data_IF_345599742613
#
_entry.id   IF_345599742613
#
_cell.length_a   1.000
_cell.length_b   1.000
_cell.length_c   1.000
_cell.angle_alpha   90.00
_cell.angle_beta   90.00
_cell.angle_gamma   90.00
#
_symmetry.space_group_name_H-M   'P 1'
#
loop_
_entity.id
_entity.type
_entity.pdbx_description
1 polymer ?
#
# COMPACT_ATOMS: atom_id res chain seq x y z
N UNK A 1 -28.51 12.08 64.50
CA UNK A 1 -26.88 11.08 64.22
C UNK A 1 -26.91 10.25 64.40
N UNK A 2 -27.44 9.03 64.95
CA UNK A 2 -28.00 7.70 64.58
C UNK A 2 -28.18 6.85 63.22
N UNK A 3 -29.12 7.64 62.41
CA UNK A 3 -29.19 7.33 61.46
C UNK A 3 -28.36 7.34 60.39
N UNK A 4 -27.42 8.47 60.26
CA UNK A 4 -26.69 8.81 59.70
C UNK A 4 -25.11 7.98 60.04
N UNK A 5 -24.90 7.34 61.29
CA UNK A 5 -23.83 6.66 61.79
C UNK A 5 -24.10 5.06 60.95
N UNK A 6 -25.77 4.78 60.84
CA UNK A 6 -26.32 3.62 60.82
C UNK A 6 -25.93 3.30 59.15
N UNK A 7 -26.16 4.30 58.25
CA UNK A 7 -26.19 4.45 56.80
C UNK A 7 -24.86 4.41 56.82
N UNK A 8 -23.79 5.16 57.49
CA UNK A 8 -21.98 4.86 56.98
C UNK A 8 -21.52 3.78 57.24
N UNK A 9 -21.91 2.69 58.60
CA UNK A 9 -21.98 1.46 58.45
C UNK A 9 -22.31 0.48 57.28
N UNK A 10 -23.71 0.79 56.59
CA UNK A 10 -23.74 -0.08 55.42
C UNK A 10 -22.81 0.06 54.75
N UNK A 11 -22.78 1.78 54.29
CA UNK A 11 -21.76 2.08 53.36
C UNK A 11 -19.88 1.17 53.34
N UNK A 12 -19.85 0.57 54.47
CA UNK A 12 -18.61 0.27 54.60
C UNK A 12 -18.64 -1.18 54.77
N UNK A 13 -19.76 -1.08 55.38
CA UNK A 13 -20.30 -3.41 55.12
C UNK A 13 -20.14 -3.77 53.39
N UNK A 14 -20.66 -2.90 52.94
CA UNK A 14 -20.86 -3.06 51.23
C UNK A 14 -19.30 -2.61 50.87
N UNK A 15 -18.76 -1.97 50.55
CA UNK A 15 -17.49 -1.38 50.41
C UNK A 15 -16.25 -2.88 51.01
N UNK A 16 -16.23 -2.97 51.96
CA UNK A 16 -15.44 -3.98 52.53
C UNK A 16 -15.78 -5.75 51.73
N UNK A 17 -17.30 -6.00 51.46
CA UNK A 17 -17.51 -6.56 50.58
C UNK A 17 -17.12 -6.49 48.88
N UNK A 18 -17.17 -5.46 48.69
CA UNK A 18 -16.55 -4.85 47.28
C UNK A 18 -15.56 -5.49 46.98
N UNK A 19 -14.21 -5.21 47.99
CA UNK A 19 -13.15 -5.40 48.52
C UNK A 19 -12.88 -7.08 48.46
N UNK A 20 -13.27 -8.01 49.05
CA UNK A 20 -13.43 -9.24 49.13
C UNK A 20 -13.51 -9.95 48.12
N UNK A 21 -14.32 -9.46 47.22
CA UNK A 21 -14.86 -9.79 45.69
C UNK A 21 -13.71 -9.12 44.98
N UNK A 22 -12.86 -8.00 44.65
CA UNK A 22 -12.18 -7.84 44.09
C UNK A 22 -10.74 -8.89 44.14
N UNK A 23 -10.78 -9.17 45.55
CA UNK A 23 -9.37 -9.78 45.75
C UNK A 23 -9.78 -11.68 45.54
N UNK A 24 -11.40 -11.91 45.82
CA UNK A 24 -11.06 -13.22 45.14
C UNK A 24 -10.64 -12.73 43.78
N UNK A 25 -11.42 -12.20 42.65
CA UNK A 25 -11.55 -12.27 41.22
C UNK A 25 -9.64 -11.79 40.55
N UNK A 26 -8.74 -11.77 41.90
CA UNK A 26 -7.51 -11.39 41.35
C UNK A 26 -6.96 -12.61 42.02
N UNK A 27 -6.69 -13.60 42.93
CA UNK A 27 -6.45 -14.87 43.35
C UNK A 27 -6.90 -15.75 41.89
N UNK A 28 -8.57 -15.41 41.25
CA UNK A 28 -8.69 -16.62 40.28
C UNK A 28 -7.98 -15.90 39.20
N UNK A 29 -7.44 -14.64 39.08
CA UNK A 29 -6.75 -14.79 37.95
C UNK A 29 -5.24 -14.98 37.61
N UNK A 30 -4.80 -14.82 39.12
CA UNK A 30 -3.26 -15.67 39.55
C UNK A 30 -3.06 -17.25 39.31
N UNK A 31 -4.63 -17.67 39.60
CA UNK A 31 -4.37 -19.31 39.30
C UNK A 31 -4.72 -19.55 38.18
N UNK A 32 -5.54 -18.85 37.39
CA UNK A 32 -5.73 -18.84 35.91
C UNK A 32 -4.40 -18.67 35.14
N UNK A 33 -3.60 -17.49 35.78
CA UNK A 33 -1.96 -17.12 35.15
C UNK A 33 -1.23 -17.79 35.15
N UNK A 34 -1.29 -19.08 36.58
CA UNK A 34 -0.19 -19.96 36.75
C UNK A 34 -0.37 -21.16 35.70
N UNK A 35 -1.16 -21.62 35.61
CA UNK A 35 -2.02 -22.58 34.90
C UNK A 35 -2.08 -22.61 33.41
N UNK A 36 -1.40 -21.65 32.88
CA UNK A 36 -0.88 -21.47 31.20
C UNK A 36 0.90 -21.32 31.04
N UNK A 37 0.78 -22.75 31.16
CA UNK A 37 2.19 -23.27 29.86
C UNK A 37 3.23 -22.35 30.18
N UNK A 38 4.40 -23.79 30.49
CA UNK A 38 5.85 -23.64 30.71
C UNK A 38 6.77 -23.16 28.95
N UNK A 39 5.71 -22.71 28.04
CA UNK A 39 5.99 -22.63 26.79
C UNK A 39 6.10 -21.61 26.23
N UNK A 40 7.58 -21.58 26.16
CA UNK A 40 8.23 -19.68 25.40
C UNK A 40 8.29 -19.48 24.19
N UNK A 41 7.83 -18.44 23.47
CA UNK A 41 8.34 -18.57 22.23
C UNK A 41 9.56 -18.12 21.97
N UNK A 42 10.61 -18.58 20.57
CA UNK A 42 11.78 -17.56 20.26
C UNK A 42 11.96 -16.36 20.25
N UNK A 43 10.90 -15.62 19.93
CA UNK A 43 10.51 -14.52 20.30
C UNK A 43 9.88 -13.96 21.27
N UNK A 44 10.50 -13.16 22.21
CA UNK A 44 9.37 -12.81 23.58
C UNK A 44 8.41 -11.79 23.47
N UNK A 45 8.44 -11.58 21.95
CA UNK A 45 6.89 -10.60 21.60
C UNK A 45 6.03 -11.14 20.99
N UNK A 46 6.37 -12.59 20.58
CA UNK A 46 5.12 -13.42 20.56
C UNK A 46 4.81 -14.01 21.40
N UNK A 47 5.30 -14.00 22.63
CA UNK A 47 4.72 -15.06 23.63
C UNK A 47 3.04 -14.80 24.08
N UNK A 48 2.20 -13.18 23.76
CA UNK A 48 1.30 -13.28 24.31
C UNK A 48 0.16 -14.00 23.13
N UNK A 49 0.71 -14.28 22.06
CA UNK A 49 0.23 -15.16 21.09
C UNK A 49 0.24 -16.57 21.39
N UNK A 50 1.28 -16.96 21.92
CA UNK A 50 1.22 -18.47 22.74
C UNK A 50 0.25 -18.56 23.50
N UNK A 51 0.15 -17.73 24.47
CA UNK A 51 -0.54 -17.63 25.81
C UNK A 51 -1.59 -17.62 25.24
N UNK A 52 -2.20 -17.08 24.60
CA UNK A 52 -3.92 -16.89 23.85
C UNK A 52 -4.14 -18.44 22.61
N UNK A 53 -3.16 -18.79 22.44
CA UNK A 53 -3.82 -20.03 21.14
C UNK A 53 -3.85 -20.75 22.50
N UNK A 54 -2.48 -21.39 23.56
CA UNK A 54 -2.74 -22.20 25.02
C UNK A 54 -4.06 -22.46 25.36
N UNK A 55 -4.13 -20.86 25.73
CA UNK A 55 -6.44 -20.66 26.36
C UNK A 55 -6.99 -21.48 25.23
N UNK A 56 -6.87 -20.80 24.45
CA UNK A 56 -7.77 -21.51 23.69
C UNK A 56 -7.77 -23.27 22.70
N UNK A 57 -6.51 -23.42 23.10
CA UNK A 57 -6.46 -25.01 22.72
C UNK A 57 -6.96 -25.57 23.77
N UNK A 58 -6.81 -25.42 25.54
CA UNK A 58 -7.60 -25.76 26.55
C UNK A 58 -8.86 -25.61 26.44
N UNK A 59 -9.99 -24.42 25.79
CA UNK A 59 -11.00 -24.50 25.96
C UNK A 59 -11.73 -25.66 24.95
N UNK A 60 -11.00 -25.62 23.38
CA UNK A 60 -11.39 -26.64 22.68
C UNK A 60 -11.25 -28.11 23.56
N UNK A 61 -10.00 -28.34 23.77
CA UNK A 61 -10.32 -29.23 24.58
C UNK A 61 -11.30 -29.94 25.78
N UNK A 62 -11.85 -29.29 26.55
CA UNK A 62 -12.98 -28.78 27.65
C UNK A 62 -14.20 -28.94 26.97
N UNK A 63 -14.33 -28.77 25.44
CA UNK A 63 -15.56 -28.40 25.03
C UNK A 63 -15.65 -30.26 24.45
N UNK A 64 -14.15 -30.63 24.22
CA UNK A 64 -14.31 -32.34 23.11
C UNK A 64 -14.11 -31.36 21.93
N UNK A 65 -13.87 -30.66 21.53
CA UNK A 65 -13.29 -30.22 20.24
C UNK A 65 -12.16 -30.43 19.41
N UNK A 66 -11.99 -32.03 19.39
CA UNK A 66 -10.73 -32.24 18.87
C UNK A 66 -10.07 -31.56 17.56
N UNK A 67 -10.87 -31.47 16.89
CA UNK A 67 -9.97 -30.31 15.54
C UNK A 67 -9.48 -29.25 15.68
N UNK A 68 -10.25 -28.67 16.45
CA UNK A 68 -9.72 -27.02 16.48
C UNK A 68 -8.50 -27.18 17.96
N UNK A 69 -9.11 -28.11 18.94
CA UNK A 69 -7.69 -28.47 19.38
C UNK A 69 -6.31 -28.90 18.86
N UNK A 70 -6.54 -29.58 17.81
CA UNK A 70 -5.11 -30.26 16.71
C UNK A 70 -4.70 -28.77 16.27
N UNK A 71 -5.48 -27.81 15.82
CA UNK A 71 -5.26 -26.77 14.96
C UNK A 71 -4.91 -25.58 15.68
N UNK A 72 -5.51 -25.90 17.26
CA UNK A 72 -4.45 -24.66 18.01
C UNK A 72 -3.11 -25.46 17.97
N UNK A 73 -3.01 -26.94 18.38
CA UNK A 73 -1.81 -27.01 18.43
C UNK A 73 -0.67 -26.91 17.71
N UNK A 74 -0.89 -27.05 16.26
CA UNK A 74 -0.10 -26.47 14.94
C UNK A 74 -0.06 -25.62 15.52
N UNK A 75 -0.80 -24.35 15.41
CA UNK A 75 -0.59 -22.61 15.42
C UNK A 75 0.33 -22.68 16.78
N UNK A 76 0.07 -23.23 17.70
CA UNK A 76 1.63 -22.88 18.90
C UNK A 76 2.74 -23.41 18.47
N UNK A 77 2.76 -24.47 17.80
CA UNK A 77 4.02 -24.98 17.18
C UNK A 77 5.10 -24.30 16.18
N UNK A 78 4.21 -23.68 15.42
CA UNK A 78 4.53 -22.30 13.85
C UNK A 78 5.13 -21.08 15.15
N UNK A 79 4.32 -20.47 16.00
CA UNK A 79 4.59 -19.39 16.38
C UNK A 79 5.94 -19.42 17.35
N UNK A 80 5.89 -20.71 18.19
CA UNK A 80 7.43 -21.43 19.11
C UNK A 80 8.31 -21.40 18.12
N UNK A 81 8.48 -21.07 16.95
CA UNK A 81 9.57 -21.67 15.95
C UNK A 81 10.20 -20.14 15.25
N UNK A 82 9.11 -19.33 15.41
CA UNK A 82 9.13 -17.87 14.54
C UNK A 82 9.56 -17.11 15.17
N UNK A 83 10.89 -16.12 14.90
CA UNK A 83 12.17 -15.96 15.30
C UNK A 83 11.83 -13.93 15.24
N UNK A 84 10.61 -13.51 14.46
CA UNK A 84 10.23 -12.22 14.70
C UNK A 84 9.26 -11.52 15.16
N UNK A 85 9.38 -10.56 15.53
CA UNK A 85 7.95 -9.93 15.66
C UNK A 85 6.99 -10.18 14.89
N UNK A 86 5.60 -10.26 14.93
CA UNK A 86 3.92 -10.58 14.61
C UNK A 86 3.38 -9.35 15.50
N UNK A 87 3.66 -8.28 14.13
CA UNK A 87 2.48 -6.76 14.79
C UNK A 87 1.38 -6.93 14.02
N UNK A 88 0.81 -7.89 13.66
CA UNK A 88 -0.82 -7.36 12.77
C UNK A 88 -1.11 -9.13 12.92
N UNK A 89 -2.24 -9.75 13.01
CA UNK A 89 -2.65 -10.85 13.08
C UNK A 89 -2.98 -11.64 11.29
N UNK A 90 -2.79 -10.71 10.39
CA UNK A 90 -2.17 -11.09 8.97
C UNK A 90 -0.82 -11.63 8.91
N UNK A 91 -0.27 -11.66 9.45
CA UNK A 91 1.33 -11.89 9.52
C UNK A 91 1.76 -13.50 10.32
N UNK A 92 0.44 -13.90 10.45
CA UNK A 92 0.23 -15.13 11.12
C UNK A 92 -0.27 -16.16 9.75
N UNK A 93 -0.81 -15.56 9.29
CA UNK A 93 -1.06 -16.58 7.91
C UNK A 93 -0.09 -17.00 6.96
N UNK A 94 1.46 -16.25 7.28
CA UNK A 94 2.58 -16.94 6.89
C UNK A 94 2.63 -18.18 7.35
N UNK A 95 2.36 -17.98 8.43
CA UNK A 95 3.11 -19.38 9.54
C UNK A 95 2.35 -20.75 9.05
N UNK A 96 3.20 -21.71 8.47
CA UNK A 96 2.73 -22.92 8.48
C UNK A 96 2.26 -23.49 9.03
N UNK A 97 0.61 -23.55 9.81
CA UNK A 97 -0.14 -24.45 10.19
C UNK A 97 -1.03 -23.50 11.13
N UNK A 98 -1.09 -22.02 10.53
CA UNK A 98 -2.10 -21.19 10.80
C UNK A 98 -3.03 -20.92 9.64
N UNK A 99 -4.42 -21.16 9.75
CA UNK A 99 -5.17 -21.08 8.40
C UNK A 99 -6.11 -19.84 8.52
N UNK A 100 -7.26 -19.60 7.92
CA UNK A 100 -7.64 -18.68 7.76
C UNK A 100 -8.94 -18.27 8.85
N UNK A 101 -9.42 -19.86 9.24
CA UNK A 101 -10.41 -20.14 10.28
C UNK A 101 -9.57 -20.06 11.61
N UNK A 102 -8.71 -19.65 11.75
CA UNK A 102 -7.81 -19.20 12.78
C UNK A 102 -7.55 -17.86 13.14
N UNK A 103 -7.94 -16.87 11.65
CA UNK A 103 -8.11 -15.43 11.87
C UNK A 103 -8.91 -14.76 12.57
N UNK A 104 -10.17 -15.07 13.12
CA UNK A 104 -10.56 -14.76 13.98
C UNK A 104 -10.59 -14.78 15.62
N UNK A 105 -9.89 -15.80 15.87
CA UNK A 105 -8.94 -16.29 16.97
C UNK A 105 -8.02 -15.21 17.55
N UNK A 106 -7.23 -15.17 15.96
CA UNK A 106 -5.62 -14.44 16.45
C UNK A 106 -6.64 -12.79 16.56
N UNK A 107 -7.31 -12.46 15.85
CA UNK A 107 -7.80 -11.29 16.54
C UNK A 107 -8.29 -10.47 17.07
N UNK A 108 -8.71 -11.71 17.68
CA UNK A 108 -9.53 -11.96 19.12
C UNK A 108 -8.32 -11.82 20.06
N UNK A 109 -7.02 -12.34 20.58
CA UNK A 109 -5.67 -12.22 21.14
C UNK A 109 -5.22 -11.22 20.64
N UNK A 110 -5.17 -10.22 19.83
CA UNK A 110 -4.62 -9.41 19.33
C UNK A 110 -5.31 -8.30 19.92
N UNK A 111 -6.63 -7.95 19.99
CA UNK A 111 -7.61 -6.76 20.42
C UNK A 111 -7.30 -7.27 21.86
N UNK A 112 -7.44 -8.30 23.04
CA UNK A 112 -7.24 -8.33 24.48
C UNK A 112 -5.94 -8.08 24.74
N UNK A 113 -4.99 -7.50 23.65
CA UNK A 113 -3.60 -7.64 24.34
C UNK A 113 -3.04 -5.91 23.56
N UNK A 114 -4.16 -5.53 22.89
CA UNK A 114 -3.71 -4.21 22.20
C UNK A 114 -2.97 -2.98 23.33
N UNK A 115 -3.14 -3.46 24.43
CA UNK A 115 -3.10 -2.08 25.42
C UNK A 115 -1.06 -1.97 25.33
N UNK A 116 -0.74 -3.62 25.35
CA UNK A 116 0.52 -3.94 25.28
C UNK A 116 1.52 -3.38 24.10
N UNK A 117 0.91 -3.62 22.70
CA UNK A 117 1.37 -2.94 21.79
C UNK A 117 1.72 -1.61 22.08
N UNK A 118 0.51 -0.65 22.51
CA UNK A 118 0.12 0.71 22.88
C UNK A 118 1.50 1.29 23.48
N UNK A 119 1.72 0.72 24.60
CA UNK A 119 2.91 0.67 25.36
C UNK A 119 4.01 0.39 24.37
N UNK A 120 4.12 -0.82 23.99
CA UNK A 120 5.68 -1.03 23.49
C UNK A 120 6.11 0.12 22.60
N UNK A 121 5.21 0.28 21.89
CA UNK A 121 5.23 1.51 20.87
C UNK A 121 5.40 2.86 21.17
N UNK A 122 5.09 3.10 22.12
CA UNK A 122 5.47 4.32 23.82
C UNK A 122 6.45 4.55 24.14
N UNK A 123 6.86 3.00 24.37
CA UNK A 123 8.76 3.13 24.72
C UNK A 123 10.08 2.71 23.76
N UNK A 124 9.39 2.55 22.76
CA UNK A 124 10.18 2.90 21.64
C UNK A 124 10.36 4.47 20.90
N UNK A 125 9.36 5.38 21.11
CA UNK A 125 9.14 6.30 20.83
C UNK A 125 9.70 7.54 21.76
N UNK A 126 10.13 6.87 23.26
CA UNK A 126 10.94 7.30 24.52
C UNK A 126 12.12 7.51 24.40
N UNK A 127 13.05 6.96 23.31
CA UNK A 127 14.78 6.73 22.99
C UNK A 127 14.78 7.54 21.94
N UNK A 128 13.89 8.29 21.46
CA UNK A 128 14.66 9.62 20.56
C UNK A 128 14.50 11.03 20.83
N UNK A 129 15.24 11.65 21.02
CA UNK A 129 14.98 13.24 21.83
C UNK A 129 14.06 14.14 21.23
N UNK A 130 13.24 14.77 22.01
CA UNK A 130 12.12 15.77 21.65
C UNK A 130 12.34 16.73 20.98
N UNK A 131 11.36 17.41 20.04
CA UNK A 131 11.04 18.48 19.92
C UNK A 131 9.50 18.40 19.15
N UNK A 132 8.79 19.53 19.44
CA UNK A 132 7.22 19.28 19.88
C UNK A 132 6.79 19.39 18.51
N UNK A 133 5.33 18.84 18.58
CA UNK A 133 4.60 18.83 17.37
C UNK A 133 3.22 19.89 17.07
N UNK A 134 3.74 20.70 16.26
CA UNK A 134 2.53 21.89 16.19
C UNK A 134 1.36 20.73 15.60
N UNK A 135 0.21 21.75 16.12
CA UNK A 135 -1.51 21.25 15.81
C UNK A 135 -1.34 21.10 14.19
N UNK A 136 -2.14 19.58 13.85
CA UNK A 136 -3.03 18.98 12.94
C UNK A 136 -3.79 19.59 12.61
N UNK A 137 -5.17 20.25 12.01
CA UNK A 137 -6.69 20.61 12.05
C UNK A 137 -7.00 18.97 11.83
N UNK A 138 -8.31 18.89 12.14
CA UNK A 138 -9.21 18.04 12.75
C UNK A 138 -10.52 17.62 10.98
N UNK A 139 -10.24 16.29 11.07
CA UNK A 139 -10.78 15.30 10.09
C UNK A 139 -12.23 15.92 9.85
N UNK A 140 -12.99 16.21 8.69
CA UNK A 140 -14.08 16.47 8.53
C UNK A 140 -14.91 14.84 8.41
N UNK A 141 -16.05 15.27 9.31
CA UNK A 141 -17.16 14.34 9.91
C UNK A 141 -17.67 13.51 8.47
N UNK A 142 -18.26 12.05 8.53
CA UNK A 142 -18.06 11.30 7.87
C UNK A 142 -19.96 11.31 7.28
N UNK A 143 -20.51 12.17 7.61
CA UNK A 143 -22.20 12.62 7.31
C UNK A 143 -22.13 13.57 6.47
N UNK A 144 -21.58 14.27 6.16
CA UNK A 144 -21.83 14.89 4.78
C UNK A 144 -21.63 14.38 3.61
N UNK A 145 -20.84 13.25 3.19
CA UNK A 145 -21.04 12.37 1.74
C UNK A 145 -22.04 11.87 1.74
N UNK A 146 -23.13 11.51 2.69
CA UNK A 146 -24.21 10.81 2.13
C UNK A 146 -25.62 11.77 1.57
N UNK A 147 -25.12 13.20 1.65
CA UNK A 147 -26.24 14.25 1.59
C UNK A 147 -25.24 14.68 0.24
N UNK A 148 -24.39 14.84 -0.57
CA UNK A 148 -23.79 15.03 -1.79
C UNK A 148 -24.20 14.21 -2.62
N UNK A 149 -23.94 12.85 -1.96
CA UNK A 149 -24.18 11.77 -3.09
C UNK A 149 -26.06 11.49 -3.48
N UNK A 150 -27.11 11.68 -2.78
CA UNK A 150 -27.91 11.99 -3.38
C UNK A 150 -28.24 13.49 -4.17
N UNK A 151 -27.33 14.17 -4.32
CA UNK A 151 -27.45 15.77 -5.44
C UNK A 151 -26.78 15.26 -6.59
N UNK A 152 -25.72 14.12 -6.60
CA UNK A 152 -24.86 13.86 -7.92
C UNK A 152 -25.46 13.13 -8.94
N UNK A 153 -26.91 12.86 -8.76
CA UNK A 153 -27.53 11.04 -9.44
C UNK A 153 -28.40 12.37 -10.36
N UNK A 154 -28.03 13.49 -10.73
CA UNK A 154 -28.31 14.17 -11.55
C UNK A 154 -27.42 14.32 -13.05
N UNK A 155 -27.68 13.60 -14.22
CA UNK A 155 -26.82 13.47 -15.18
C UNK A 155 -26.33 14.93 -15.41
N UNK A 156 -25.54 15.65 -15.42
CA UNK A 156 -25.08 16.82 -15.71
C UNK A 156 -24.93 17.40 -17.15
N UNK A 157 -25.68 17.59 -18.29
CA UNK A 157 -26.01 18.14 -19.32
C UNK A 157 -24.69 19.32 -19.48
N UNK A 158 -23.36 19.64 -20.51
CA UNK A 158 -22.96 20.68 -20.43
C UNK A 158 -24.37 21.70 -21.20
N UNK A 159 -23.74 22.54 -21.19
CA UNK A 159 -25.21 23.98 -21.31
C UNK A 159 -25.34 24.21 -23.03
N UNK A 160 -24.21 23.66 -23.40
CA UNK A 160 -24.04 24.03 -25.03
C UNK A 160 -23.75 22.97 -25.67
N UNK A 161 -24.89 22.65 -26.69
CA UNK A 161 -25.55 22.19 -28.17
C UNK A 161 -26.17 20.83 -27.52
N UNK A 162 -27.59 20.45 -28.35
CA UNK A 162 -28.70 19.52 -27.90
C UNK A 162 -28.40 18.67 -28.21
N UNK A 163 -26.81 18.09 -29.41
CA UNK A 163 -26.51 16.88 -30.19
C UNK A 163 -25.32 16.23 -29.52
N UNK A 164 -24.40 17.10 -28.33
CA UNK A 164 -23.36 16.63 -27.98
C UNK A 164 -23.43 15.95 -26.21
N UNK A 165 -23.18 14.67 -26.38
CA UNK A 165 -22.77 13.98 -24.93
C UNK A 165 -21.61 13.79 -24.75
N UNK A 166 -21.27 13.93 -23.40
CA UNK A 166 -19.15 13.56 -22.93
C UNK A 166 -20.08 12.70 -21.63
N UNK A 167 -18.67 12.26 -21.64
CA UNK A 167 -18.86 11.39 -20.64
C UNK A 167 -16.96 11.67 -20.08
N UNK A 168 -17.14 11.44 -18.69
CA UNK A 168 -15.44 11.28 -17.91
C UNK A 168 -15.68 9.36 -18.05
N UNK A 169 -14.16 9.10 -18.10
CA UNK A 169 -13.83 7.35 -18.09
C UNK A 169 -12.36 7.79 -17.50
N UNK A 170 -12.53 6.91 -16.33
CA UNK A 170 -10.93 6.62 -15.70
C UNK A 170 -10.23 5.52 -16.76
N UNK A 171 -8.90 5.46 -17.33
CA UNK A 171 -8.40 4.77 -18.58
C UNK A 171 -7.51 4.40 -17.16
N UNK A 172 -7.42 2.56 -16.76
CA UNK A 172 -6.74 1.98 -15.79
C UNK A 172 -5.40 1.11 -16.44
N UNK A 173 -3.97 1.00 -16.91
CA UNK A 173 -2.90 0.75 -17.45
C UNK A 173 -3.59 -1.12 -16.81
N UNK A 174 -3.44 -1.72 -18.30
CA UNK A 174 -3.51 -3.06 -17.87
C UNK A 174 -2.57 -4.01 -16.91
N UNK A 175 -1.49 -3.63 -16.99
CA UNK A 175 -0.42 -3.92 -16.26
C UNK A 175 -1.07 -4.11 -14.41
N UNK A 176 -1.92 -2.97 -14.01
CA UNK A 176 -2.55 -2.73 -12.92
C UNK A 176 -3.44 -4.26 -12.39
N UNK A 177 -3.69 -4.52 -13.78
CA UNK A 177 -4.80 -6.06 -13.19
C UNK A 177 -3.93 -7.36 -12.98
N UNK A 178 -2.29 -7.68 -13.23
CA UNK A 178 -2.05 -8.86 -13.21
C UNK A 178 -1.96 -10.11 -11.66
N UNK A 179 -2.33 -9.24 -10.66
CA UNK A 179 -2.07 -9.88 -9.85
C UNK A 179 -3.89 -10.45 -8.76
N UNK A 180 -3.86 -9.20 -8.54
CA UNK A 180 -5.68 -9.47 -8.05
C UNK A 180 -5.94 -8.43 -8.72
N UNK A 181 -7.62 -8.46 -9.33
CA UNK A 181 -7.98 -8.10 -10.10
C UNK A 181 -8.96 -6.66 -9.78
N UNK A 182 -8.54 -5.62 -10.13
CA UNK A 182 -8.75 -3.89 -9.48
C UNK A 182 -9.63 -3.37 -9.38
N UNK A 183 -10.07 -3.79 -11.02
CA UNK A 183 -11.81 -3.40 -11.76
C UNK A 183 -13.00 -3.85 -10.89
N UNK A 184 -12.76 -5.13 -10.11
CA UNK A 184 -13.90 -4.96 -9.21
C UNK A 184 -13.97 -4.41 -8.41
N UNK A 185 -13.46 -3.99 -7.32
CA UNK A 185 -12.85 -2.58 -6.37
C UNK A 185 -14.14 -1.75 -7.22
N UNK A 186 -13.37 -0.84 -8.08
CA UNK A 186 -13.59 0.13 -8.98
C UNK A 186 -15.19 -0.05 -9.50
N UNK A 187 -15.12 -1.04 -9.58
CA UNK A 187 -16.81 -1.35 -10.31
C UNK A 187 -18.04 -1.08 -8.99
N UNK A 188 -17.69 -1.39 -8.02
CA UNK A 188 -18.45 -1.21 -6.51
C UNK A 188 -18.45 0.12 -6.00
N UNK A 189 -17.99 1.30 -6.83
CA UNK A 189 -18.09 2.61 -6.65
C UNK A 189 -18.76 3.58 -7.59
N UNK A 190 -19.57 2.71 -9.03
CA UNK A 190 -20.28 2.85 -9.96
C UNK A 190 -19.42 4.06 -11.07
N UNK A 191 -18.22 4.24 -11.03
CA UNK A 191 -17.61 5.05 -12.02
C UNK A 191 -17.17 4.45 -13.04
N UNK A 192 -17.10 5.35 -14.58
CA UNK A 192 -16.84 4.58 -15.61
C UNK A 192 -15.43 4.60 -15.58
N UNK A 193 -14.99 3.13 -16.26
CA UNK A 193 -13.88 3.32 -16.45
C UNK A 193 -13.24 2.44 -17.44
N UNK A 194 -12.09 1.80 -17.98
CA UNK A 194 -11.80 1.40 -18.90
C UNK A 194 -10.56 0.42 -18.94
N UNK A 195 -10.04 -0.22 -19.21
CA UNK A 195 -8.60 -1.53 -19.03
C UNK A 195 -8.03 -0.44 -20.19
N UNK A 196 -6.77 -0.50 -20.59
CA UNK A 196 -6.11 0.16 -21.76
C UNK A 196 -4.64 -0.07 -21.49
N UNK A 197 -3.81 0.02 -22.72
CA UNK A 197 -2.31 -0.05 -22.68
C UNK A 197 -2.27 1.07 -22.56
N UNK A 198 -1.31 1.69 -21.28
CA UNK A 198 -1.02 3.19 -21.90
C UNK A 198 0.54 3.03 -21.47
N UNK A 199 0.94 4.23 -22.32
CA UNK A 199 2.19 4.68 -22.83
C UNK A 199 2.96 5.41 -22.12
N UNK A 200 2.00 6.18 -20.54
CA UNK A 200 2.66 6.79 -19.98
C UNK A 200 1.18 6.84 -18.70
N UNK A 201 1.57 6.70 -17.00
CA UNK A 201 1.00 6.55 -16.05
C UNK A 201 0.02 4.99 -16.31
N UNK A 202 -0.32 4.72 -14.90
CA UNK A 202 -0.99 4.00 -14.54
C UNK A 202 -2.17 4.04 -14.52
N UNK A 203 -2.96 5.56 -13.92
CA UNK A 203 -4.34 5.81 -14.31
C UNK A 203 -4.09 7.29 -14.82
N UNK A 204 -5.16 7.63 -15.44
CA UNK A 204 -5.75 9.15 -16.32
C UNK A 204 -7.18 9.05 -16.48
N UNK A 205 -7.17 10.18 -16.63
CA UNK A 205 -8.80 10.80 -17.29
C UNK A 205 -9.07 11.48 -18.42
N UNK A 206 -9.56 10.54 -19.22
CA UNK A 206 -10.03 11.09 -20.74
C UNK A 206 -11.49 11.25 -20.45
N UNK A 207 -11.97 12.56 -21.47
CA UNK A 207 -13.31 13.08 -21.84
C UNK A 207 -13.76 12.29 -22.96
N UNK A 208 -14.74 11.81 -23.41
CA UNK A 208 -15.30 11.39 -24.55
C UNK A 208 -16.15 12.11 -24.74
N UNK A 209 -16.11 12.95 -26.33
CA UNK A 209 -17.78 13.35 -27.00
C UNK A 209 -18.52 12.45 -27.92
N UNK A 210 -19.24 12.24 -27.42
CA UNK A 210 -20.01 11.32 -28.20
C UNK A 210 -21.38 12.38 -28.79
N UNK A 211 -21.61 12.28 -30.05
CA UNK A 211 -22.48 13.05 -31.08
C UNK A 211 -22.51 12.88 -32.21
N UNK A 212 -23.71 13.10 -32.73
CA UNK A 212 -24.34 12.89 -34.09
C UNK A 212 -23.95 13.28 -35.58
N UNK A 213 -23.63 13.00 -36.36
CA UNK A 213 -23.20 13.77 -37.41
C UNK A 213 -24.78 14.32 -37.83
N UNK A 214 -24.71 14.93 -39.20
CA UNK A 214 -25.99 15.37 -40.10
C UNK A 214 -26.74 13.71 -40.63
N UNK A 215 -25.89 12.80 -40.80
CA UNK A 215 -26.05 11.35 -41.50
C UNK A 215 -26.76 10.57 -40.08
N UNK A 216 -26.75 10.91 -38.98
CA UNK A 216 -27.39 10.60 -37.80
C UNK A 216 -26.13 9.60 -37.43
N UNK A 217 -25.15 9.33 -37.99
CA UNK A 217 -24.02 8.29 -37.47
C UNK A 217 -23.35 8.74 -36.11
N UNK A 218 -23.16 8.05 -35.76
CA UNK A 218 -22.34 8.16 -33.82
C UNK A 218 -21.00 8.79 -33.79
N UNK A 219 -20.52 9.42 -33.57
CA UNK A 219 -18.79 9.99 -33.67
C UNK A 219 -18.64 9.98 -32.19
N UNK A 220 -17.41 9.36 -32.03
CA UNK A 220 -16.32 9.26 -30.60
C UNK A 220 -15.56 10.25 -30.67
N UNK A 221 -15.49 11.31 -30.03
CA UNK A 221 -13.76 11.92 -30.19
C UNK A 221 -13.59 11.74 -28.36
N UNK A 222 -12.00 11.31 -28.28
CA UNK A 222 -11.37 11.34 -26.48
C UNK A 222 -10.57 12.13 -26.70
N UNK A 223 -10.17 12.55 -25.43
CA UNK A 223 -8.76 13.63 -25.01
C UNK A 223 -8.62 13.67 -24.03
N UNK A 224 -7.64 13.61 -23.46
CA UNK A 224 -6.94 13.53 -22.15
C UNK A 224 -7.39 15.18 -21.44
N UNK A 225 -7.37 14.56 -19.94
CA UNK A 225 -7.55 15.52 -19.15
C UNK A 225 -6.20 15.79 -18.11
N UNK A 226 -6.20 16.91 -17.80
CA UNK A 226 -4.96 17.33 -17.34
C UNK A 226 -4.14 16.54 -15.78
N UNK A 227 -4.42 15.32 -15.61
CA UNK A 227 -4.58 14.50 -14.09
C UNK A 227 -3.72 12.70 -14.79
N UNK A 228 -3.15 12.50 -14.09
CA UNK A 228 -2.36 11.43 -14.30
C UNK A 228 -1.33 11.08 -12.78
N UNK A 229 -1.30 9.48 -12.92
CA UNK A 229 -1.33 8.75 -11.31
C UNK A 229 -0.17 7.95 -11.99
N UNK A 230 0.85 8.00 -11.27
CA UNK A 230 1.42 6.84 -11.33
C UNK A 230 1.44 6.05 -10.19
N UNK A 231 1.42 4.96 -10.36
CA UNK A 231 1.22 3.85 -8.77
C UNK A 231 2.69 3.54 -8.71
N UNK A 232 3.27 3.35 -7.57
CA UNK A 232 4.27 2.17 -6.81
C UNK A 232 3.93 1.65 -5.66
N UNK A 233 4.29 0.12 -5.23
CA UNK A 233 4.01 -0.22 -4.10
C UNK A 233 5.17 0.15 -3.30
N UNK A 234 4.50 0.60 -1.73
CA UNK A 234 5.63 0.51 -0.85
C UNK A 234 7.21 -0.44 -0.76
N UNK A 235 6.83 -1.81 -1.24
CA UNK A 235 7.67 -2.63 -1.67
C UNK A 235 8.70 -2.00 -2.61
N UNK A 236 8.42 -1.64 -3.88
CA UNK A 236 8.70 -1.12 -4.77
C UNK A 236 9.67 -0.12 -4.44
N UNK A 237 9.86 1.20 -3.43
CA UNK A 237 10.13 1.96 -3.15
C UNK A 237 11.07 1.71 -2.19
N UNK A 238 10.91 0.45 -1.26
CA UNK A 238 11.83 0.01 -0.03
C UNK A 238 13.15 -0.46 -0.67
N UNK A 239 12.97 -1.31 -1.79
CA UNK A 239 14.05 -1.65 -2.61
C UNK A 239 15.14 -0.33 -2.84
N UNK A 240 15.31 0.20 -2.34
CA UNK A 240 16.82 1.55 -2.50
C UNK A 240 16.79 1.78 -3.72
N UNK A 241 16.18 3.33 -3.60
CA UNK A 241 16.69 3.88 -5.11
C UNK A 241 14.67 4.14 -5.65
N UNK A 242 14.21 5.09 -4.87
CA UNK A 242 13.13 5.68 -6.19
C UNK A 242 13.96 6.12 -7.74
N UNK A 243 13.51 4.81 -8.83
CA UNK A 243 14.45 3.97 -9.43
C UNK A 243 14.75 5.44 -10.64
N UNK A 244 15.85 5.36 -11.51
CA UNK A 244 15.87 6.55 -12.25
C UNK A 244 14.48 6.18 -13.62
N UNK A 245 14.14 4.82 -13.46
CA UNK A 245 12.54 4.89 -14.04
C UNK A 245 11.65 5.54 -14.04
N UNK A 246 11.38 6.15 -12.39
CA UNK A 246 10.75 6.55 -11.93
C UNK A 246 10.69 8.00 -11.87
N UNK A 247 11.75 8.71 -12.09
CA UNK A 247 12.47 10.17 -12.11
C UNK A 247 12.33 10.05 -13.67
N UNK A 248 12.71 9.08 -14.60
CA UNK A 248 12.12 9.36 -16.52
C UNK A 248 10.44 9.10 -16.69
N UNK A 249 9.89 8.50 -15.80
CA UNK A 249 8.27 8.24 -16.03
C UNK A 249 7.87 9.81 -15.55
N UNK A 250 8.03 10.33 -14.41
CA UNK A 250 7.64 11.75 -14.23
C UNK A 250 8.05 13.53 -15.02
N UNK A 251 9.39 12.51 -15.32
CA UNK A 251 9.90 13.41 -16.64
C UNK A 251 9.13 13.52 -18.03
N UNK A 252 8.78 12.54 -18.31
CA UNK A 252 7.79 12.47 -19.52
C UNK A 252 6.37 12.55 -19.59
N UNK A 253 6.07 12.85 -17.97
CA UNK A 253 4.51 12.71 -17.09
C UNK A 253 5.21 14.84 -17.52
N UNK A 254 5.77 15.36 -16.87
CA UNK A 254 5.85 16.94 -17.38
C UNK A 254 6.19 17.38 -18.68
N UNK A 255 7.11 17.17 -19.42
CA UNK A 255 7.25 16.68 -20.54
C UNK A 255 6.09 16.36 -21.64
N UNK A 256 4.92 16.18 -20.75
CA UNK A 256 3.42 16.39 -21.37
C UNK A 256 2.78 17.32 -20.76
N UNK A 257 3.05 18.38 -20.76
CA UNK A 257 2.54 18.87 -19.54
C UNK A 257 1.22 18.72 -18.96
N UNK A 258 1.44 17.77 -18.67
CA UNK A 258 -0.05 17.54 -17.59
C UNK A 258 0.20 18.66 -16.20
N UNK A 259 -0.90 18.88 -15.82
CA UNK A 259 -0.80 20.05 -14.61
C UNK A 259 -1.03 19.15 -13.52
N UNK A 260 -1.91 18.16 -13.21
CA UNK A 260 -1.63 17.88 -11.85
C UNK A 260 -0.98 15.94 -12.51
N UNK A 261 -0.01 15.75 -11.87
CA UNK A 261 1.12 14.80 -11.45
C UNK A 261 0.94 14.02 -10.58
N UNK A 262 0.30 13.05 -10.06
CA UNK A 262 0.49 12.28 -8.70
C UNK A 262 1.42 10.97 -8.72
N UNK A 263 1.97 10.76 -7.78
CA UNK A 263 2.58 9.99 -7.23
C UNK A 263 1.96 8.81 -5.92
N UNK A 264 0.97 7.94 -6.62
CA UNK A 264 0.34 7.15 -5.37
C UNK A 264 1.49 5.80 -5.11
N UNK A 265 1.74 6.01 -3.48
CA UNK A 265 2.00 4.80 -2.97
C UNK A 265 1.12 4.04 -2.47
N UNK A 266 1.49 2.54 -2.63
CA UNK A 266 -0.01 1.81 -1.79
C UNK A 266 0.92 0.84 -1.15
N UNK A 267 0.38 0.50 0.01
CA UNK A 267 1.11 0.05 1.48
C UNK A 267 1.83 0.90 1.97
N UNK A 268 2.50 0.16 3.49
CA UNK A 268 3.22 1.02 4.25
C UNK A 268 4.38 1.53 3.92
N UNK A 269 4.05 2.62 3.62
CA UNK A 269 5.68 3.84 3.21
C UNK A 269 5.73 4.23 4.68
N UNK A 270 7.03 4.39 4.62
CA UNK A 270 8.08 5.38 5.69
C UNK A 270 7.78 6.67 5.34
N UNK A 271 7.10 7.84 6.05
CA UNK A 271 6.79 9.06 5.95
C UNK A 271 8.50 9.56 5.54
N UNK A 272 9.22 9.37 5.54
CA UNK A 272 10.53 9.63 4.90
C UNK A 272 10.69 9.21 3.51
N UNK A 273 10.47 8.39 2.97
CA UNK A 273 10.65 7.95 1.60
C UNK A 273 9.59 8.91 1.04
N UNK A 274 8.07 9.06 1.13
CA UNK A 274 6.97 9.44 1.19
C UNK A 274 7.49 11.57 0.71
N UNK A 275 8.03 12.02 1.74
CA UNK A 275 8.61 13.06 1.56
C UNK A 275 9.89 13.31 0.96
N UNK A 276 10.60 12.21 0.63
CA UNK A 276 11.78 12.37 0.17
C UNK A 276 11.26 11.94 -1.63
N UNK A 277 10.20 11.77 -1.55
CA UNK A 277 9.74 11.34 -3.03
C UNK A 277 9.05 12.70 -3.70
N UNK A 278 8.40 13.52 -2.86
CA UNK A 278 7.81 14.41 -3.29
C UNK A 278 8.48 15.58 -3.22
N UNK A 279 9.93 15.98 -2.25
CA UNK A 279 10.64 16.88 -2.66
C UNK A 279 11.45 16.65 -3.92
N UNK A 280 12.20 15.38 -4.00
CA UNK A 280 12.70 14.88 -5.04
C UNK A 280 12.71 15.08 -6.62
N UNK A 281 11.26 15.16 -6.76
CA UNK A 281 10.30 14.94 -7.56
C UNK A 281 9.77 16.18 -8.33
N UNK A 282 9.31 16.89 -6.90
CA UNK A 282 8.38 18.31 -7.02
C UNK A 282 7.26 17.83 -7.51
N UNK A 283 6.56 16.64 -6.78
CA UNK A 283 4.89 16.44 -7.31
C UNK A 283 4.33 15.99 -6.03
N UNK A 284 2.79 16.07 -6.48
CA UNK A 284 1.99 15.38 -5.57
C UNK A 284 1.96 13.84 -5.13
N UNK A 285 2.15 13.41 -3.58
CA UNK A 285 2.29 12.00 -3.36
C UNK A 285 1.09 11.66 -2.17
N UNK A 286 0.48 10.79 -2.72
CA UNK A 286 -0.86 10.27 -2.39
C UNK A 286 -0.34 8.97 -1.86
N UNK A 287 -0.99 8.40 -0.53
CA UNK A 287 -0.80 6.98 0.20
C UNK A 287 -2.25 6.17 0.05
N UNK A 288 -2.20 5.15 -0.18
CA UNK A 288 -3.20 4.17 0.02
C UNK A 288 -2.74 3.39 0.64
N UNK A 289 -3.23 2.40 1.66
CA UNK A 289 -2.80 1.51 2.38
C UNK A 289 -3.11 0.17 1.90
N UNK A 290 -4.17 -0.20 0.81
CA UNK A 290 -4.80 -1.16 -0.03
C UNK A 290 -5.18 -1.10 -1.34
N UNK A 291 -5.40 -1.87 -2.48
CA UNK A 291 -6.29 -1.78 -3.51
C UNK A 291 -7.50 -1.03 -3.67
N UNK A 292 -7.96 -1.53 -2.40
CA UNK A 292 -9.91 -0.74 -2.36
C UNK A 292 -9.38 0.34 -1.74
N UNK A 293 -8.74 0.69 -1.00
CA UNK A 293 -8.58 2.18 -1.05
C UNK A 293 -8.27 3.30 -1.86
N UNK A 294 -7.08 2.34 -2.65
CA UNK A 294 -6.58 3.09 -4.25
C UNK A 294 -8.03 3.09 -5.29
N UNK A 295 -8.96 2.11 -5.10
CA UNK A 295 -9.91 2.47 -5.89
C UNK A 295 -11.15 3.47 -5.06
N UNK A 296 -11.29 3.51 -3.85
CA UNK A 296 -11.95 4.75 -3.48
C UNK A 296 -11.58 6.09 -3.73
N UNK A 297 -10.04 6.34 -3.95
CA UNK A 297 -9.49 7.50 -4.42
C UNK A 297 -9.89 8.19 -5.44
N UNK A 298 -9.34 7.01 -6.89
CA UNK A 298 -9.97 6.78 -8.06
C UNK A 298 -11.10 7.30 -8.66
N UNK A 299 -12.46 6.57 -7.34
CA UNK A 299 -13.92 6.62 -7.42
C UNK A 299 -13.97 8.92 -6.95
N UNK A 300 -13.00 9.05 -6.35
CA UNK A 300 -12.93 10.51 -5.60
C UNK A 300 -12.48 11.12 -6.92
N UNK A 301 -11.28 11.06 -7.19
CA UNK A 301 -10.80 11.61 -8.38
C UNK A 301 -11.57 11.83 -9.27
N UNK A 302 -12.44 10.76 -9.92
CA UNK A 302 -13.27 10.84 -11.10
C UNK A 302 -14.09 11.67 -10.75
N UNK A 303 -15.08 11.78 -10.11
CA UNK A 303 -16.25 12.96 -9.34
C UNK A 303 -15.55 14.08 -9.56
N UNK A 304 -15.04 14.29 -8.78
CA UNK A 304 -14.19 15.82 -8.95
C UNK A 304 -13.65 16.21 -10.12
N UNK A 305 -13.14 15.38 -10.90
CA UNK A 305 -12.51 15.74 -12.26
C UNK A 305 -14.05 15.83 -13.06
N UNK A 306 -15.09 14.99 -13.02
CA UNK A 306 -16.28 15.02 -13.60
C UNK A 306 -16.98 16.44 -13.33
N UNK A 307 -16.97 16.82 -12.12
CA UNK A 307 -17.97 18.14 -11.51
C UNK A 307 -16.61 19.53 -12.53
N UNK A 308 -15.25 19.68 -12.35
CA UNK A 308 -14.48 20.77 -13.01
C UNK A 308 -14.97 20.39 -14.59
N UNK A 309 -15.03 19.28 -15.34
CA UNK A 309 -15.31 19.00 -16.42
C UNK A 309 -16.74 19.44 -16.91
N UNK A 310 -17.58 19.71 -16.44
CA UNK A 310 -18.97 19.92 -16.34
C UNK A 310 -18.77 21.75 -16.76
N UNK A 311 -18.06 22.15 -16.51
CA UNK A 311 -17.32 24.06 -16.74
C UNK A 311 -16.66 23.90 -18.02
N UNK A 312 -16.22 23.05 -18.71
CA UNK A 312 -15.54 23.32 -20.31
C UNK A 312 -16.77 23.25 -21.21
N UNK A 313 -16.08 24.11 -22.15
CA UNK A 313 -16.73 24.29 -23.52
C UNK A 313 -16.33 23.09 -24.01
N UNK A 314 -17.37 22.69 -25.13
CA UNK A 314 -16.46 21.80 -26.11
C UNK A 314 -15.39 22.27 -27.11
N UNK A 315 -15.14 23.52 -27.27
CA UNK A 315 -13.79 23.81 -27.66
C UNK A 315 -12.69 24.15 -26.44
N UNK A 316 -12.96 24.54 -25.36
CA UNK A 316 -12.30 23.81 -24.36
C UNK A 316 -11.52 22.12 -24.01
N UNK A 317 -12.45 21.63 -24.90
CA UNK A 317 -12.46 20.17 -24.72
C UNK A 317 -11.30 19.65 -25.83
N UNK A 318 -11.83 20.25 -27.18
CA UNK A 318 -11.20 19.99 -28.46
C UNK A 318 -9.52 20.18 -28.64
N UNK A 319 -9.42 21.59 -27.44
CA UNK A 319 -8.44 22.15 -27.66
C UNK A 319 -7.18 20.94 -26.62
N UNK A 320 -7.75 20.15 -25.76
CA UNK A 320 -6.58 19.09 -25.26
C UNK A 320 -6.71 18.19 -26.29
N UNK A 321 -5.33 17.55 -25.36
CA UNK A 321 -4.54 16.08 -26.58
C UNK A 321 -5.81 14.70 -26.69
N UNK A 322 -6.08 15.19 -28.21
CA UNK A 322 -6.41 13.78 -28.36
C UNK A 322 -5.43 12.27 -27.74
N UNK A 323 -6.54 11.37 -27.22
CA UNK A 323 -5.67 10.03 -26.53
C UNK A 323 -4.89 9.48 -27.45
N UNK A 324 -5.73 8.81 -28.49
CA UNK A 324 -4.67 8.02 -29.61
C UNK A 324 -3.40 8.56 -30.13
N UNK A 325 -3.24 10.39 -30.60
CA UNK A 325 -2.31 10.67 -30.74
C UNK A 325 -0.92 10.93 -29.36
N UNK A 326 -1.92 11.17 -28.49
CA UNK A 326 -1.08 11.13 -26.69
C UNK A 326 -0.23 9.34 -26.43
N UNK A 327 -1.12 8.78 -26.41
CA UNK A 327 -0.74 7.06 -25.99
C UNK A 327 0.23 6.60 -27.22
N UNK A 328 -0.29 6.79 -28.34
CA UNK A 328 0.93 6.33 -29.80
C UNK A 328 2.15 6.90 -29.39
N UNK A 329 2.07 8.25 -29.27
CA UNK A 329 3.69 9.16 -29.09
C UNK A 329 4.24 7.75 -28.23
N UNK A 330 4.09 7.38 -26.76
CA UNK A 330 4.74 6.90 -25.73
C UNK A 330 4.59 5.04 -26.21
N UNK A 331 3.93 4.67 -26.48
CA UNK A 331 3.60 3.21 -26.68
C UNK A 331 4.70 2.71 -27.60
N UNK A 332 5.13 3.62 -28.92
CA UNK A 332 5.95 3.16 -29.80
C UNK A 332 7.62 4.27 -29.47
N UNK A 333 7.51 4.32 -28.18
CA UNK A 333 8.66 5.04 -27.75
C UNK A 333 9.89 4.22 -27.64
N UNK A 334 10.66 4.20 -28.43
CA UNK A 334 12.07 2.95 -28.33
C UNK A 334 12.08 2.92 -26.97
N UNK A 335 12.44 1.46 -26.43
CA UNK A 335 12.99 1.21 -25.36
C UNK A 335 14.42 2.33 -24.68
N UNK A 336 14.27 2.39 -23.40
CA UNK A 336 15.26 3.19 -22.76
C UNK A 336 16.59 2.23 -23.04
N UNK A 337 17.93 2.98 -23.34
CA UNK A 337 18.99 2.43 -23.25
C UNK A 337 19.48 1.57 -21.77
N UNK A 338 18.39 2.43 -20.45
CA UNK A 338 18.25 1.80 -19.36
C UNK A 338 17.55 0.41 -19.10
N UNK A 339 16.94 0.77 -19.60
CA UNK A 339 15.84 -0.79 -20.39
C UNK A 339 16.46 -2.42 -20.15
N UNK A 340 17.22 -1.28 -21.79
CA UNK A 340 17.76 -2.62 -22.71
C UNK A 340 18.94 -3.56 -21.64
N UNK A 341 19.43 -2.12 -20.94
CA UNK A 341 20.86 -3.19 -20.22
C UNK A 341 19.93 -3.81 -18.70
N UNK A 342 19.34 -3.19 -18.10
CA UNK A 342 18.08 -3.86 -17.20
C UNK A 342 17.71 -5.40 -17.48
N UNK A 343 17.28 -5.33 -19.03
CA UNK A 343 16.93 -6.72 -19.06
C UNK A 343 18.26 -7.81 -19.65
N UNK A 344 19.33 -7.26 -20.63
CA UNK A 344 20.64 -7.77 -20.63
C UNK A 344 20.95 -7.99 -19.22
N UNK A 345 20.95 -7.64 -18.23
CA UNK A 345 21.56 -7.79 -16.92
C UNK A 345 20.70 -9.26 -16.09
N UNK A 346 19.59 -8.66 -16.62
CA UNK A 346 18.60 -9.92 -15.84
C UNK A 346 18.72 -11.16 -16.18
N UNK A 347 18.59 -11.10 -18.00
CA UNK A 347 19.02 -12.54 -18.25
C UNK A 347 20.81 -13.03 -17.88
N UNK A 348 21.49 -12.45 -17.00
CA UNK A 348 22.63 -13.13 -16.95
C UNK A 348 22.63 -14.09 -16.05
N UNK A 349 23.15 -15.28 -15.78
CA UNK A 349 23.18 -15.88 -14.83
C UNK A 349 23.79 -15.77 -13.54
N UNK A 350 22.58 -15.86 -12.42
CA UNK A 350 23.41 -15.32 -11.13
C UNK A 350 22.39 -13.76 -10.28
N UNK A 351 21.99 -13.33 -11.18
CA UNK A 351 21.78 -11.72 -11.56
C UNK A 351 20.07 -12.03 -11.04
N UNK A 352 19.50 -11.32 -10.12
CA UNK A 352 18.20 -11.15 -9.68
C UNK A 352 18.06 -9.90 -9.64
N UNK A 353 16.73 -9.68 -10.16
CA UNK A 353 15.62 -8.17 -10.43
C UNK A 353 16.72 -7.59 -8.99
N UNK A 354 16.82 -7.60 -8.19
CA UNK A 354 17.52 -6.69 -6.60
C UNK A 354 18.62 -6.65 -7.26
N UNK A 355 19.78 -7.45 -7.62
CA UNK A 355 21.03 -7.12 -7.96
C UNK A 355 21.37 -6.30 -9.06
N UNK A 356 20.13 -6.37 -10.33
CA UNK A 356 19.93 -5.81 -11.70
C UNK A 356 19.95 -3.98 -11.02
N UNK A 357 18.40 -4.21 -10.44
CA UNK A 357 18.31 -2.51 -9.81
C UNK A 357 19.39 -2.29 -9.18
N UNK A 358 20.35 -2.47 -8.34
CA UNK A 358 21.44 -1.96 -7.44
C UNK A 358 22.70 -1.79 -8.44
N UNK A 359 22.59 -2.42 -9.40
CA UNK A 359 23.80 -2.28 -10.17
C UNK A 359 23.38 -1.47 -11.45
N UNK A 360 22.05 -0.72 -11.62
CA UNK A 360 21.73 0.15 -12.84
C UNK A 360 21.73 1.41 -11.86
N UNK A 361 21.61 2.01 -10.48
CA UNK A 361 21.31 3.02 -9.86
C UNK A 361 23.16 3.49 -9.68
N UNK A 362 24.00 2.75 -9.93
CA UNK A 362 25.78 3.11 -9.62
C UNK A 362 26.16 3.14 -11.51
N UNK A 363 25.57 2.18 -12.31
CA UNK A 363 25.67 2.60 -13.92
C UNK A 363 24.32 2.60 -14.65
N UNK A 364 24.17 3.72 -14.37
CA UNK A 364 22.17 3.85 -15.56
C UNK A 364 22.36 3.25 -17.10
N UNK A 365 23.59 2.53 -17.56
CA UNK A 365 23.64 2.40 -18.65
C UNK A 365 25.01 1.27 -18.74
N UNK A 366 24.79 0.63 -20.07
CA UNK A 366 25.94 -0.05 -20.57
C UNK A 366 27.20 0.63 -20.53
N UNK A 367 27.06 1.56 -21.17
CA UNK A 367 28.40 2.23 -21.48
C UNK A 367 29.52 2.92 -20.23
N UNK A 368 28.31 3.48 -18.97
CA UNK A 368 28.79 3.89 -18.05
C UNK A 368 29.28 2.10 -17.30
N UNK A 369 28.61 1.36 -17.27
CA UNK A 369 28.93 -0.05 -16.85
C UNK A 369 30.56 -0.11 -17.45
N UNK A 370 30.92 -0.63 -18.47
CA UNK A 370 31.87 -0.67 -19.16
C UNK A 370 32.96 0.41 -18.92
N UNK A 371 32.95 1.55 -18.99
CA UNK A 371 33.83 2.45 -18.16
C UNK A 371 34.30 2.64 -16.64
N UNK A 372 33.14 2.41 -16.13
CA UNK A 372 33.68 1.85 -14.68
C UNK A 372 34.39 0.39 -14.69
N UNK A 373 34.28 -0.91 -15.38
CA UNK A 373 35.28 -2.00 -15.37
C UNK A 373 36.45 -1.81 -15.55
N UNK A 374 36.83 -0.61 -17.14
CA UNK A 374 37.72 -0.64 -17.51
C UNK A 374 38.64 0.47 -16.78
N UNK A 375 38.16 1.70 -16.32
CA UNK A 375 38.63 2.81 -16.04
C UNK A 375 39.12 3.07 -14.29
N UNK A 376 38.00 2.44 -13.66
CA UNK A 376 38.04 2.84 -12.49
C UNK A 376 37.39 1.06 -11.62
N UNK A 377 38.32 -0.12 -12.23
CA UNK A 377 37.95 -0.80 -12.01
C UNK A 377 38.12 -1.71 -10.25
N UNK A 378 38.87 -1.13 -9.45
CA UNK A 378 38.90 -0.90 -8.11
C UNK A 378 37.59 -0.60 -7.43
N UNK A 379 36.82 0.42 -7.92
CA UNK A 379 35.81 1.15 -7.29
C UNK A 379 34.71 0.16 -7.80
N UNK A 380 34.45 -0.31 -9.13
CA UNK A 380 33.79 -0.78 -9.53
C UNK A 380 33.23 -2.24 -8.98
N UNK A 381 34.58 -2.76 -8.44
CA UNK A 381 34.40 -3.94 -8.36
C UNK A 381 33.54 -3.82 -6.57
N UNK A 382 34.26 -2.54 -6.31
CA UNK A 382 33.78 -2.87 -4.73
C UNK A 382 31.83 -2.44 -4.73
N UNK A 383 31.62 -1.69 -5.86
CA UNK A 383 30.30 -1.04 -5.96
C UNK A 383 29.31 -2.27 -6.23
N UNK A 384 30.30 -3.81 -6.79
CA UNK A 384 29.28 -4.99 -7.28
C UNK A 384 29.41 -5.65 -6.31
N UNK A 385 30.44 -6.14 -5.28
CA UNK A 385 30.16 -6.08 -3.71
C UNK A 385 29.18 -5.63 -3.08
N UNK A 386 29.44 -4.59 -3.13
CA UNK A 386 28.25 -3.97 -2.55
C UNK A 386 26.82 -4.38 -3.20
N UNK A 387 26.44 -4.06 -4.30
CA UNK A 387 25.02 -4.83 -4.86
C UNK A 387 25.09 -5.99 -4.61
N UNK A 388 25.64 -7.16 -3.98
CA UNK A 388 25.34 -8.33 -3.23
C UNK A 388 25.93 -9.61 -4.70
N UNK A 389 26.92 -8.22 -5.75
CA UNK A 389 27.32 -9.45 -7.11
C UNK A 389 27.96 -10.37 -6.59
N UNK A 390 28.37 -11.22 -6.13
CA UNK A 390 29.34 -12.02 -6.07
C UNK A 390 30.73 -12.56 -6.96
N UNK A 391 31.65 -12.56 -6.28
CA UNK A 391 32.93 -12.68 -7.13
C UNK A 391 32.70 -13.63 -7.87
N UNK A 392 32.36 -15.09 -8.38
CA UNK A 392 31.95 -15.79 -9.65
C UNK A 392 31.31 -14.75 -10.53
N UNK A 393 30.37 -14.33 -10.19
CA UNK A 393 29.41 -13.53 -11.05
C UNK A 393 30.66 -13.29 -11.65
N UNK A 394 30.48 -11.94 -11.37
CA UNK A 394 31.90 -10.72 -11.55
C UNK A 394 32.97 -11.36 -12.24
N UNK A 395 33.53 -12.58 -12.16
CA UNK A 395 34.49 -12.79 -12.78
C UNK A 395 33.86 -13.67 -14.37
N UNK A 396 32.69 -14.07 -14.25
CA UNK A 396 31.85 -14.67 -15.45
C UNK A 396 31.48 -13.88 -16.46
N UNK A 397 31.08 -12.18 -16.10
CA UNK A 397 31.27 -10.83 -16.58
C UNK A 397 32.07 -10.63 -17.24
N UNK A 398 33.20 -10.55 -16.69
CA UNK A 398 34.76 -9.92 -17.06
C UNK A 398 34.61 -10.69 -18.37
N UNK A 399 34.69 -12.24 -18.06
CA UNK A 399 35.24 -13.19 -18.67
C UNK A 399 34.36 -13.28 -20.52
N UNK A 400 32.94 -12.77 -20.08
CA UNK A 400 32.14 -12.52 -21.02
C UNK A 400 32.23 -11.35 -21.67
N UNK A 401 32.45 -10.31 -21.34
CA UNK A 401 33.13 -8.77 -21.98
C UNK A 401 34.53 -8.94 -22.58
N UNK A 402 35.09 -9.80 -22.34
CA UNK A 402 36.88 -9.83 -22.71
C UNK A 402 37.55 -9.07 -21.91
N UNK A 403 37.22 -8.93 -20.66
CA UNK A 403 37.80 -7.98 -19.78
C UNK A 403 38.60 -8.68 -18.69
N UNK A 404 40.09 -8.49 -19.47
CA UNK A 404 41.42 -9.56 -18.09
C UNK A 404 41.22 -8.60 -16.93
#
# INVERSE_FOLDING_TARGET
MEQVVEQAKELIVKKVKFLKDIQSLLKTLKETTKTVSNIKSKCPYNQFLLDGFAGLRQDAVRKQNKNMAFCYKKAIKALQRYPLPILHPNQCLQLQGIGNSLLKSVYTIFKSNHKYFKYLKEKEEKKKPTKEPEKIPEKPDIDTFGRILSILDQTILLKDLENIQYEIVLLVDNRENRVVSFLPFLDQFGIKHEERKLGLGDFLWIVKLIYRDKSKKVHIEEYVLDYIIERKTATDLTSSQISNHLRDQIRRMKAESFLNIFLLIEGKADREIILESSLQHNIKVLQTSTQEETAEMMAFFTREISLNASQLSVENIRGKKAFERFNGKHINSKPYVSDIFQTQMADFPGMNVKKVTLLLSLYPTFAAFLDGLKNKRWITEQNLKWAGIGAKVINDLLSFLGIE
#
